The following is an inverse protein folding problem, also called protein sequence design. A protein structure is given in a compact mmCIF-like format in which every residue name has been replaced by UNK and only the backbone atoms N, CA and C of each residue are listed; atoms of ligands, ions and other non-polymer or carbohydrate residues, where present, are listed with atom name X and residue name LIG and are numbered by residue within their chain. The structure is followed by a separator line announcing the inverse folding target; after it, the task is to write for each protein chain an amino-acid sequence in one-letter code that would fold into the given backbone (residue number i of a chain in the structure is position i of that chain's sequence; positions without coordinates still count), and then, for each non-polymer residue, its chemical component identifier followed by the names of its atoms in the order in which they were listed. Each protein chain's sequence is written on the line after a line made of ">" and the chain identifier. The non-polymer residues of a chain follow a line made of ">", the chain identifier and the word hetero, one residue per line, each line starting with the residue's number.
data_IF_371088345399
#
_entry.id   IF_371088345399
#
_cell.length_a   1.000
_cell.length_b   1.000
_cell.length_c   1.000
_cell.angle_alpha   90.00
_cell.angle_beta   90.00
_cell.angle_gamma   90.00
#
_symmetry.space_group_name_H-M   'P 1'
#
loop_
_entity.id
_entity.type
_entity.pdbx_description
1 polymer ?
#
# COMPACT_ATOMS: atom_id res chain seq x y z
N UNK A 1 0.68 -17.70 6.86
CA UNK A 1 0.22 -18.11 7.71
C UNK A 1 -0.15 -17.44 8.84
N UNK A 2 -1.53 -17.70 10.51
CA UNK A 2 -1.57 -16.87 11.06
C UNK A 2 -0.62 -16.90 12.10
N UNK A 3 0.51 -18.10 12.49
CA UNK A 3 1.79 -18.28 12.97
C UNK A 3 2.73 -17.79 13.06
N UNK A 4 2.96 -17.53 11.68
CA UNK A 4 4.05 -16.53 11.15
C UNK A 4 3.95 -15.44 10.61
N UNK A 5 2.18 -14.83 10.83
CA UNK A 5 2.03 -13.26 10.78
C UNK A 5 2.52 -12.96 12.22
N UNK A 6 1.73 -13.39 13.53
CA UNK A 6 2.46 -13.15 14.85
C UNK A 6 3.55 -13.14 15.62
N UNK A 7 4.83 -14.30 14.85
CA UNK A 7 5.56 -14.16 15.23
C UNK A 7 6.49 -12.77 14.36
N UNK A 8 5.62 -12.43 13.15
CA UNK A 8 6.05 -11.45 12.59
C UNK A 8 6.34 -10.08 13.10
N UNK A 9 5.04 -9.73 13.48
CA UNK A 9 4.25 -8.85 14.28
C UNK A 9 5.45 -8.86 15.80
N UNK A 10 5.19 -9.68 16.40
CA UNK A 10 5.97 -9.66 17.84
C UNK A 10 7.19 -9.00 17.78
N UNK A 11 7.83 -9.82 16.95
CA UNK A 11 9.28 -9.96 16.92
C UNK A 11 9.58 -7.80 16.40
N UNK A 12 8.83 -7.35 15.56
CA UNK A 12 8.55 -6.18 14.85
C UNK A 12 8.10 -5.14 15.64
N UNK A 13 7.10 -5.10 16.32
CA UNK A 13 6.59 -4.45 16.65
C UNK A 13 6.90 -3.14 17.49
N UNK A 14 8.19 -3.06 18.30
CA UNK A 14 9.21 -2.17 18.47
C UNK A 14 9.51 -0.99 17.62
N UNK A 15 9.31 -1.39 16.34
CA UNK A 15 10.23 -0.65 15.06
C UNK A 15 8.77 -0.33 14.03
N UNK A 16 7.64 -1.28 14.02
CA UNK A 16 7.03 -1.25 12.97
C UNK A 16 5.38 -0.84 13.64
N UNK A 17 5.01 0.23 13.26
CA UNK A 17 3.22 0.46 13.68
C UNK A 17 2.15 -0.01 13.11
N UNK A 18 2.26 0.24 11.44
CA UNK A 18 1.47 -0.37 10.48
C UNK A 18 1.79 -1.50 9.74
N UNK A 19 0.80 -2.48 9.87
CA UNK A 19 1.13 -3.96 9.05
C UNK A 19 0.11 -4.20 7.65
N UNK A 20 1.01 -4.51 6.92
CA UNK A 20 0.11 -4.74 5.70
C UNK A 20 -0.18 -6.30 5.91
N UNK A 21 -1.44 -6.44 5.50
CA UNK A 21 -2.29 -7.80 5.74
C UNK A 21 -2.71 -7.48 3.97
N UNK A 22 -1.82 -8.64 3.29
CA UNK A 22 -2.47 -8.66 1.76
C UNK A 22 -3.47 -9.75 1.70
N UNK A 23 -3.62 -9.70 0.30
CA UNK A 23 -4.66 -10.70 0.15
C UNK A 23 -4.63 -12.59 0.19
N UNK A 24 -3.35 -12.70 -0.12
CA UNK A 24 -3.05 -14.34 0.46
C UNK A 24 -3.23 -14.32 2.08
N UNK A 25 -2.97 -13.53 3.16
CA UNK A 25 -3.34 -13.35 4.37
C UNK A 25 -4.96 -13.54 4.30
N UNK A 26 -5.30 -12.71 3.79
CA UNK A 26 -6.78 -12.33 3.56
C UNK A 26 -8.01 -13.08 3.24
N UNK A 27 -7.77 -14.10 2.65
CA UNK A 27 -7.99 -15.09 1.24
C UNK A 27 -7.66 -16.27 2.54
N UNK A 28 -6.80 -16.74 3.19
CA UNK A 28 -6.98 -17.72 4.00
C UNK A 28 -7.57 -17.11 5.49
N UNK A 29 -7.31 -16.55 5.94
CA UNK A 29 -7.53 -15.92 7.10
C UNK A 29 -8.66 -15.58 7.14
N UNK A 30 -9.74 -14.70 6.29
CA UNK A 30 -10.62 -14.08 6.55
C UNK A 30 -10.98 -12.62 7.20
N UNK A 31 -11.80 -12.39 7.46
CA UNK A 31 -12.17 -11.18 8.16
C UNK A 31 -11.55 -11.36 9.81
N UNK A 32 -11.93 -12.68 10.41
CA UNK A 32 -11.55 -12.94 11.59
C UNK A 32 -10.61 -13.28 12.14
N UNK A 33 -9.13 -13.54 10.83
CA UNK A 33 -8.22 -13.52 11.25
C UNK A 33 -7.53 -12.44 11.37
N UNK A 34 -8.65 -11.35 10.17
CA UNK A 34 -7.49 -9.99 11.06
C UNK A 34 -8.29 -9.18 12.08
N UNK A 35 -9.34 -9.82 12.98
CA UNK A 35 -10.03 -9.19 14.31
C UNK A 35 -9.40 -10.07 15.31
N UNK A 36 -8.57 -11.15 15.01
CA UNK A 36 -7.40 -11.94 15.69
C UNK A 36 -6.10 -11.54 15.79
N UNK A 37 -5.76 -10.86 14.85
CA UNK A 37 -4.45 -10.00 15.22
C UNK A 37 -4.90 -8.58 15.67
N UNK A 38 -5.88 -8.19 15.86
CA UNK A 38 -6.28 -6.72 15.73
C UNK A 38 -6.06 -7.19 17.69
N UNK A 39 -6.73 -7.66 17.97
CA UNK A 39 -6.87 -8.29 19.30
C UNK A 39 -5.62 -8.61 20.30
N UNK A 40 -5.26 -9.44 19.82
CA UNK A 40 -4.05 -10.01 20.44
C UNK A 40 -2.77 -8.36 20.24
N UNK A 41 -2.85 -7.91 19.37
CA UNK A 41 -1.75 -6.26 19.62
C UNK A 41 -2.36 -5.40 19.36
N UNK A 42 -2.69 -4.82 20.33
CA UNK A 42 -3.17 -3.05 20.70
C UNK A 42 -2.12 -2.39 20.57
N UNK A 43 -2.27 -1.18 19.90
CA UNK A 43 -1.76 -0.34 19.61
C UNK A 43 -0.57 -0.16 17.89
N UNK A 44 -1.47 -1.54 17.14
CA UNK A 44 -0.37 -1.26 15.72
C UNK A 44 -1.96 -0.90 14.99
N UNK A 45 -1.35 -0.60 13.47
CA UNK A 45 -2.84 0.04 12.75
C UNK A 45 -2.59 -1.36 11.32
N UNK A 46 -3.72 -1.63 10.95
CA UNK A 46 -3.32 -2.54 9.76
C UNK A 46 -4.04 -1.79 8.44
N UNK A 47 -3.32 -1.91 7.56
CA UNK A 47 -3.23 -1.45 6.37
C UNK A 47 -3.62 -2.97 5.68
N UNK A 48 -4.95 -3.05 5.00
CA UNK A 48 -5.84 -3.74 4.38
C UNK A 48 -5.43 -3.55 2.66
N UNK A 49 -4.58 -4.52 2.60
CA UNK A 49 -4.42 -4.64 0.70
C UNK A 49 -4.39 -5.27 0.21
N UNK A 50 -6.37 -4.60 -0.19
CA UNK A 50 -7.38 -6.19 -1.03
C UNK A 50 -7.19 -5.84 -2.63
N UNK A 51 -6.84 -4.14 -2.76
CA UNK A 51 -7.32 -3.91 -4.21
C UNK A 51 -8.73 -4.35 -4.93
N UNK A 52 -9.51 -3.45 -3.60
CA UNK A 52 -10.39 -3.56 -4.71
C UNK A 52 -11.03 -2.58 -5.94
N UNK A 53 -11.36 -3.72 -6.57
CA UNK A 53 -11.70 -3.45 -8.51
C UNK A 53 -13.17 -4.09 -9.17
N UNK A 54 -14.02 -3.57 -9.00
CA UNK A 54 -15.08 -3.69 -9.50
C UNK A 54 -16.18 -2.87 -9.49
N UNK A 55 -17.56 -3.10 -10.21
CA UNK A 55 -18.18 -2.04 -10.30
C UNK A 55 -19.10 -1.51 -8.76
N UNK A 56 -18.97 -0.10 -8.77
CA UNK A 56 -19.22 0.65 -7.58
C UNK A 56 -19.97 0.08 -6.54
N UNK A 57 -21.02 -0.66 -6.47
CA UNK A 57 -22.39 -1.31 -5.60
C UNK A 57 -21.50 -2.49 -5.28
N UNK A 58 -20.80 -3.08 -5.72
CA UNK A 58 -19.68 -4.19 -5.23
C UNK A 58 -18.92 -4.04 -4.29
N UNK A 59 -17.74 -3.35 -4.79
CA UNK A 59 -16.86 -2.39 -3.84
C UNK A 59 -17.93 -1.86 -2.69
N UNK A 60 -18.59 -0.93 -2.45
CA UNK A 60 -19.22 -0.56 -1.55
C UNK A 60 -19.99 -1.53 -0.67
N UNK A 61 -20.45 -2.98 -0.59
CA UNK A 61 -20.89 -4.17 -0.34
C UNK A 61 -19.30 -4.84 0.28
N UNK A 62 -18.68 -4.85 -0.34
CA UNK A 62 -17.28 -5.38 0.21
C UNK A 62 -16.34 -3.88 1.62
N UNK A 63 -16.74 -2.74 0.76
CA UNK A 63 -16.26 -1.59 1.51
C UNK A 63 -17.28 -2.50 3.33
N UNK A 64 -18.64 -2.13 3.26
CA UNK A 64 -19.26 -2.31 4.25
C UNK A 64 -19.34 -3.55 5.33
N UNK A 65 -18.54 -4.60 4.32
CA UNK A 65 -18.36 -6.47 4.80
C UNK A 65 -17.28 -5.93 6.53
N UNK A 66 -16.63 -5.30 5.72
CA UNK A 66 -15.04 -5.13 6.78
C UNK A 66 -15.43 -3.52 7.46
N UNK A 67 -16.06 -2.90 7.71
CA UNK A 67 -16.52 -2.02 8.01
C UNK A 67 -15.80 -1.95 9.66
N UNK A 68 -16.46 -2.89 10.41
CA UNK A 68 -15.83 -2.92 11.62
C UNK A 68 -14.43 -3.80 12.14
N UNK A 69 -13.72 -4.04 11.16
CA UNK A 69 -12.52 -3.90 11.24
C UNK A 69 -11.70 -2.36 11.09
N UNK A 70 -12.44 -1.54 10.82
CA UNK A 70 -11.42 -0.67 10.97
C UNK A 70 -10.21 -0.27 10.60
N UNK A 71 -9.36 -0.82 9.29
CA UNK A 71 -8.42 -0.92 8.91
C UNK A 71 -8.13 1.01 8.98
N UNK A 72 -6.20 1.28 9.13
CA UNK A 72 -6.46 2.45 8.47
C UNK A 72 -6.23 2.70 6.99
N UNK A 73 -6.08 1.90 6.29
CA UNK A 73 -5.55 2.09 5.16
C UNK A 73 -6.75 0.47 4.18
N UNK A 74 -7.13 0.91 3.50
CA UNK A 74 -7.87 0.10 2.45
C UNK A 74 -7.60 0.23 0.82
N UNK A 75 -7.01 -0.89 0.19
CA UNK A 75 -6.62 -0.23 -0.96
C UNK A 75 -7.83 -0.91 -2.25
N UNK A 76 -7.86 0.12 -3.20
CA UNK A 76 -8.49 -0.16 -4.53
C UNK A 76 -7.66 0.33 -5.57
N UNK A 77 -8.37 -0.17 -6.55
CA UNK A 77 -7.24 0.02 -7.84
C UNK A 77 -8.04 1.53 -8.38
N UNK A 78 -7.28 2.71 -8.96
CA UNK A 78 -7.22 3.46 -9.63
C UNK A 78 -7.82 3.80 -10.51
N UNK A 79 -7.84 2.26 -11.50
CA UNK A 79 -8.14 2.26 -12.90
C UNK A 79 -9.73 1.36 -12.61
N UNK A 80 -10.37 1.40 -11.44
CA UNK A 80 -11.56 1.30 -11.47
C UNK A 80 -13.06 2.73 -11.18
N UNK A 81 -12.17 3.79 -11.98
CA UNK A 81 -12.81 5.09 -11.44
C UNK A 81 -12.97 5.82 -10.79
N UNK A 82 -14.02 6.61 -11.08
CA UNK A 82 -14.35 7.67 -10.12
C UNK A 82 -15.52 7.19 -9.22
N UNK A 83 -16.43 6.48 -9.95
CA UNK A 83 -17.68 6.09 -9.59
C UNK A 83 -17.29 4.99 -8.32
N UNK A 84 -16.31 4.10 -8.74
CA UNK A 84 -16.27 2.99 -8.18
C UNK A 84 -15.11 3.40 -6.65
N UNK A 85 -14.56 4.64 -6.33
CA UNK A 85 -13.79 5.35 -5.52
C UNK A 85 -14.75 5.95 -4.77
N UNK A 86 -15.17 6.40 -5.44
CA UNK A 86 -16.54 7.48 -4.38
C UNK A 86 -17.25 6.67 -3.47
N UNK A 87 -17.84 5.34 -4.15
CA UNK A 87 -18.61 4.28 -3.50
C UNK A 87 -17.50 3.93 -2.49
N UNK A 88 -16.63 3.42 -2.73
CA UNK A 88 -15.43 2.78 -1.51
C UNK A 88 -15.65 3.99 -0.48
N UNK A 89 -15.25 5.58 -0.70
CA UNK A 89 -15.32 6.49 0.05
C UNK A 89 -16.09 6.55 1.35
N UNK A 90 -17.49 7.00 0.69
CA UNK A 90 -18.45 6.94 1.34
C UNK A 90 -18.77 5.63 2.20
N UNK A 91 -18.25 4.59 1.82
CA UNK A 91 -18.89 3.28 2.66
C UNK A 91 -18.02 3.70 3.99
N UNK A 92 -16.12 3.60 4.12
CA UNK A 92 -15.47 3.77 5.27
C UNK A 92 -15.50 5.35 5.03
N UNK A 93 -15.88 6.47 5.59
CA UNK A 93 -15.50 7.37 6.02
C UNK A 93 -14.43 7.95 6.46
N UNK A 94 -14.50 6.68 8.05
CA UNK A 94 -13.11 6.85 8.80
C UNK A 94 -11.69 6.11 8.64
N UNK A 95 -12.10 5.53 7.40
CA UNK A 95 -10.69 4.83 6.48
C UNK A 95 -10.28 5.23 5.76
N UNK A 96 -8.69 5.48 5.37
CA UNK A 96 -8.01 5.88 4.79
C UNK A 96 -8.26 5.13 3.05
N UNK A 97 -9.30 5.42 1.89
CA UNK A 97 -9.21 4.31 1.08
C UNK A 97 -8.05 4.94 -0.07
N UNK A 98 -7.26 4.07 -0.22
CA UNK A 98 -5.44 4.14 -0.82
C UNK A 98 -6.31 3.92 -1.79
N UNK A 99 -5.90 4.47 -3.22
CA UNK A 99 -5.75 4.04 -4.84
C UNK A 99 -4.40 3.52 -5.07
N UNK A 100 -4.36 2.22 -5.59
CA UNK A 100 -3.39 1.86 -6.62
C UNK A 100 -3.26 2.33 -7.89
N UNK A 101 -2.27 2.77 -8.34
CA UNK A 101 -2.43 3.41 -9.86
C UNK A 101 -1.70 2.30 -10.75
N UNK A 102 -0.43 2.47 -10.63
CA UNK A 102 -0.36 1.42 -11.74
C UNK A 102 0.94 0.66 -10.97
N UNK A 103 0.68 -0.90 -11.69
CA UNK A 103 1.24 -1.66 -10.36
C UNK A 103 3.08 -2.01 -11.14
N UNK A 104 4.02 -1.54 -9.91
CA UNK A 104 5.41 -1.99 -10.31
C UNK A 104 6.27 -3.02 -10.87
N UNK A 105 5.09 -3.88 -11.00
CA UNK A 105 5.16 -4.99 -11.88
C UNK A 105 5.13 -4.71 -13.51
N UNK A 106 4.53 -3.45 -13.49
CA UNK A 106 4.49 -2.94 -15.49
C UNK A 106 5.27 -1.96 -15.67
N UNK A 107 5.89 -2.24 -16.86
CA UNK A 107 6.78 -0.85 -17.31
C UNK A 107 6.04 -0.64 -18.86
N UNK A 108 6.32 0.57 -19.26
CA UNK A 108 5.75 1.21 -20.50
C UNK A 108 5.30 0.19 -22.00
N UNK A 109 6.49 -0.79 -21.67
CA UNK A 109 5.72 -2.12 -22.90
C UNK A 109 4.50 -2.45 -22.86
N UNK A 110 4.48 -3.47 -21.18
CA UNK A 110 3.29 -3.59 -20.98
C UNK A 110 1.96 -2.67 -20.98
N UNK A 111 2.13 -1.58 -20.51
CA UNK A 111 1.12 -0.51 -20.96
C UNK A 111 0.86 -0.68 -22.34
N UNK A 112 1.47 -0.31 -23.30
CA UNK A 112 1.28 -0.06 -24.32
C UNK A 112 0.81 -1.85 -25.06
N UNK A 113 1.00 -2.75 -24.87
CA UNK A 113 0.38 -3.91 -24.99
C UNK A 113 -0.98 -4.19 -24.37
N UNK A 114 -1.56 -3.51 -23.07
CA UNK A 114 -2.70 -3.31 -22.77
C UNK A 114 -3.85 -2.49 -23.40
N UNK A 115 -2.84 -1.45 -23.84
CA UNK A 115 -3.74 -0.54 -25.24
C UNK A 115 -3.21 1.08 -24.95
N UNK A 116 -2.94 1.25 -23.60
CA UNK A 116 -2.39 2.37 -23.34
C UNK A 116 -1.32 3.23 -23.69
N UNK A 117 -1.80 4.55 -24.40
CA UNK A 117 -0.09 4.97 -25.38
C UNK A 117 0.01 6.30 -24.39
N UNK A 118 -0.44 6.32 -23.10
CA UNK A 118 0.06 7.21 -22.66
C UNK A 118 1.60 7.13 -22.03
N UNK A 119 2.79 7.87 -21.44
CA UNK A 119 3.58 7.58 -20.44
C UNK A 119 3.12 7.53 -19.30
N UNK A 120 3.68 6.50 -18.71
CA UNK A 120 3.40 5.32 -17.23
C UNK A 120 3.55 6.61 -16.52
N UNK A 121 4.21 8.13 -16.25
CA UNK A 121 4.10 9.17 -15.15
C UNK A 121 2.40 9.78 -15.67
N UNK A 122 2.43 10.40 -17.00
CA UNK A 122 1.13 11.20 -16.73
C UNK A 122 -0.05 10.13 -16.88
N UNK A 123 -0.02 8.97 -17.55
CA UNK A 123 -1.08 8.02 -16.80
C UNK A 123 -0.72 8.13 -15.09
N UNK A 124 -0.32 7.69 -14.45
CA UNK A 124 -0.09 7.46 -13.05
C UNK A 124 -0.48 8.76 -12.98
N UNK A 125 -0.28 10.27 -13.13
CA UNK A 125 -0.71 10.98 -12.88
C UNK A 125 -2.42 11.40 -12.96
N UNK A 126 -2.66 11.12 -14.12
CA UNK A 126 -3.89 10.90 -14.02
C UNK A 126 -5.25 10.38 -13.20
N UNK A 127 -4.61 9.02 -12.89
CA UNK A 127 -5.33 8.23 -12.26
C UNK A 127 -5.21 8.33 -10.94
N UNK A 128 -3.92 8.69 -10.21
CA UNK A 128 -4.11 9.43 -9.37
C UNK A 128 -4.75 10.90 -8.72
N UNK A 129 -4.94 11.83 -9.54
CA UNK A 129 -5.83 12.80 -9.67
C UNK A 129 -7.33 12.46 -9.77
N UNK A 130 -7.80 11.79 -10.41
CA UNK A 130 -9.01 10.65 -10.34
C UNK A 130 -9.12 10.63 -9.38
N UNK A 131 -8.22 9.73 -8.35
CA UNK A 131 -8.43 8.66 -7.54
C UNK A 131 -8.93 10.14 -6.16
N UNK A 132 -7.94 10.83 -5.74
CA UNK A 132 -8.02 11.88 -4.80
C UNK A 132 -9.28 12.61 -4.91
N UNK A 133 -9.70 13.25 -6.65
CA UNK A 133 -11.04 13.80 -6.81
C UNK A 133 -12.24 13.36 -6.06
N UNK A 134 -12.18 11.78 -6.24
CA UNK A 134 -12.65 10.91 -6.04
C UNK A 134 -13.48 10.49 -4.45
N UNK A 135 -12.42 11.04 -3.63
CA UNK A 135 -12.48 10.97 -2.30
C UNK A 135 -10.98 9.70 -1.73
N UNK A 136 -9.93 9.22 -2.85
CA UNK A 136 -9.36 8.31 -2.12
C UNK A 136 -8.42 9.74 -0.95
N UNK A 137 -7.44 9.00 0.17
CA UNK A 137 -6.57 10.26 0.95
C UNK A 137 -5.50 9.71 0.34
N UNK A 138 -5.02 8.49 0.25
CA UNK A 138 -3.84 7.65 0.02
C UNK A 138 -3.21 7.21 -1.55
N UNK A 139 -2.43 7.42 -2.11
CA UNK A 139 -1.70 6.85 -3.27
C UNK A 139 -1.14 5.72 -3.06
N UNK A 140 -0.73 4.79 -3.89
CA UNK A 140 0.26 3.61 -3.74
C UNK A 140 0.82 4.37 -5.34
N UNK A 141 1.97 4.15 -5.23
CA UNK A 141 3.08 4.39 -6.80
C UNK A 141 4.18 3.86 -6.23
N UNK A 142 5.04 3.77 -7.54
CA UNK A 142 6.20 3.17 -7.59
C UNK A 142 7.21 4.24 -6.70
N UNK A 143 8.22 4.31 -6.40
CA UNK A 143 9.10 5.04 -5.96
C UNK A 143 9.97 6.19 -6.80
N UNK A 144 9.53 5.94 -8.35
CA UNK A 144 10.45 7.04 -8.99
C UNK A 144 9.23 7.87 -9.52
N UNK A 145 7.75 7.53 -9.38
CA UNK A 145 6.71 8.81 -9.52
C UNK A 145 6.33 9.63 -8.24
N UNK A 146 7.13 9.06 -6.85
CA UNK A 146 6.84 9.74 -5.50
C UNK A 146 7.36 11.67 -6.17
N UNK A 147 8.63 12.07 -6.12
CA UNK A 147 8.36 13.11 -6.54
C UNK A 147 7.56 13.96 -7.59
N UNK A 148 7.15 13.44 -8.74
CA UNK A 148 5.84 14.41 -9.18
C UNK A 148 5.05 14.40 -8.90
N UNK A 149 4.68 12.95 -8.48
CA UNK A 149 3.22 12.72 -7.61
C UNK A 149 3.07 13.63 -6.67
N UNK A 150 4.11 14.15 -5.40
CA UNK A 150 4.13 14.92 -4.71
C UNK A 150 3.87 16.52 -5.15
N UNK A 151 4.90 16.79 -6.10
CA UNK A 151 4.66 17.97 -6.83
C UNK A 151 3.51 18.13 -7.50
N UNK A 152 2.39 17.43 -7.44
CA UNK A 152 1.18 17.77 -8.28
C UNK A 152 -0.03 17.44 -7.65
N UNK A 153 0.41 16.94 -6.66
CA UNK A 153 -0.71 15.96 -5.59
C UNK A 153 -0.90 17.21 -4.16
N UNK A 154 0.21 18.22 -4.12
CA UNK A 154 0.66 18.42 -2.59
C UNK A 154 0.65 17.53 -1.59
N UNK A 155 0.65 18.43 -0.19
CA UNK A 155 0.97 17.65 1.22
C UNK A 155 0.06 16.99 1.99
N UNK A 156 -1.26 16.94 1.13
CA UNK A 156 -2.54 16.95 2.14
C UNK A 156 -2.86 15.57 1.14
N UNK A 157 -2.16 14.55 0.26
CA UNK A 157 -2.22 13.40 0.04
C UNK A 157 -1.01 12.68 0.31
N UNK A 158 -1.65 11.72 1.07
CA UNK A 158 -0.70 10.64 1.56
C UNK A 158 0.17 9.37 0.16
N UNK A 159 1.22 9.46 0.36
CA UNK A 159 1.95 8.74 -0.26
C UNK A 159 2.40 7.59 0.09
N UNK A 160 2.29 6.25 -0.44
CA UNK A 160 2.62 5.23 0.08
C UNK A 160 3.35 4.55 -1.36
N UNK A 161 4.70 4.17 -0.45
CA UNK A 161 5.83 3.77 -1.56
C UNK A 161 6.04 1.98 -1.61
N UNK A 162 5.63 1.03 -2.01
CA UNK A 162 6.38 -0.12 -1.81
C UNK A 162 7.30 0.30 -3.31
N UNK A 163 8.41 -1.57 -3.20
CA UNK A 163 9.05 -1.62 -4.25
C UNK A 163 10.62 -0.93 -3.32
N UNK A 164 10.75 -0.10 -2.18
CA UNK A 164 12.04 0.10 -1.44
C UNK A 164 12.97 -1.02 -1.25
N UNK A 165 14.25 -0.95 -1.52
CA UNK A 165 15.22 -1.78 -1.04
C UNK A 165 16.46 -1.04 0.47
N UNK A 166 16.75 -1.79 1.14
CA UNK A 166 18.02 -1.28 1.80
C UNK A 166 18.95 -1.41 1.12
N UNK A 167 19.77 -0.14 1.89
CA UNK A 167 21.08 -0.76 0.51
C UNK A 167 21.87 -2.23 0.93
N UNK A 168 22.12 -2.46 -0.39
CA UNK A 168 23.17 -4.01 0.20
C UNK A 168 21.86 -5.11 -0.02
N UNK A 169 20.51 -5.03 -0.08
CA UNK A 169 19.32 -5.73 -0.55
C UNK A 169 19.71 -6.36 -1.68
N UNK A 170 19.24 -8.42 -2.12
CA UNK A 170 18.25 -8.45 -3.31
C UNK A 170 17.94 -7.28 -4.22
N UNK A 171 18.31 -7.30 -4.98
CA UNK A 171 17.04 -6.75 -6.24
C UNK A 171 15.84 -7.44 -6.50
N UNK A 172 15.64 -9.04 -6.58
CA UNK A 172 15.00 -9.81 -6.90
C UNK A 172 14.34 -9.37 -8.13
N UNK A 173 12.75 -9.53 -7.92
CA UNK A 173 12.27 -8.94 -9.46
C UNK A 173 11.76 -7.31 -9.79
N UNK A 174 12.54 -6.76 -8.74
CA UNK A 174 12.50 -5.36 -9.35
C UNK A 174 13.91 -4.59 -9.77
N UNK A 175 13.34 -4.06 -11.56
CA UNK A 175 14.19 -3.62 -11.90
C UNK A 175 15.02 -1.97 -11.52
N UNK A 176 13.63 -1.20 -10.81
CA UNK A 176 14.07 0.20 -10.48
C UNK A 176 14.00 0.22 -8.74
N UNK A 177 15.18 -0.12 -8.20
CA UNK A 177 15.06 -0.06 -6.71
C UNK A 177 15.21 1.88 -6.22
N UNK A 178 14.85 2.28 -5.06
CA UNK A 178 15.58 2.93 -4.40
C UNK A 178 15.37 2.50 -3.19
N UNK A 179 16.04 2.97 -1.76
CA UNK A 179 16.23 2.94 -0.57
C UNK A 179 15.30 3.34 0.13
N UNK A 180 14.98 3.23 1.25
CA UNK A 180 13.51 3.69 2.11
C UNK A 180 14.08 5.11 2.00
N UNK A 181 14.67 5.56 2.81
CA UNK A 181 15.64 7.04 2.96
C UNK A 181 15.36 7.99 1.43
N UNK A 182 15.75 7.37 0.47
CA UNK A 182 15.55 8.22 -0.84
C UNK A 182 13.85 8.29 -0.89
N UNK A 183 13.12 7.49 -0.92
CA UNK A 183 11.82 7.03 -1.13
C UNK A 183 11.27 8.52 0.25
N UNK A 184 11.50 8.42 1.27
CA UNK A 184 10.88 9.64 1.96
C UNK A 184 11.49 11.43 1.34
N UNK A 185 12.79 11.15 1.22
CA UNK A 185 13.46 12.55 1.09
C UNK A 185 12.82 12.95 -0.72
N UNK A 186 12.18 11.82 -1.65
CA UNK A 186 11.50 12.07 -2.45
C UNK A 186 10.08 12.58 -2.14
N UNK A 187 9.76 12.51 -1.47
CA UNK A 187 8.08 12.74 -0.63
C UNK A 187 7.35 11.72 -0.20
N UNK A 188 7.80 10.36 -0.06
CA UNK A 188 7.01 9.47 -0.16
C UNK A 188 6.68 9.95 1.89
N UNK A 189 5.42 9.76 2.52
CA UNK A 189 4.49 9.57 3.69
C UNK A 189 5.27 8.62 4.34
N UNK A 190 5.02 6.98 3.71
CA UNK A 190 5.22 5.59 4.16
C UNK A 190 6.05 4.85 3.19
N UNK A 191 6.69 4.10 3.60
CA UNK A 191 7.36 2.84 2.77
C UNK A 191 6.93 1.29 2.43
N UNK A 192 6.51 0.75 2.08
CA UNK A 192 5.83 -0.79 2.44
C UNK A 192 7.31 -1.94 2.22
N UNK A 193 7.86 -2.64 3.14
CA UNK A 193 8.82 -3.05 3.09
C UNK A 193 8.50 -4.33 3.66
N UNK A 194 8.66 -5.81 2.57
CA UNK A 194 8.19 -7.03 2.47
C UNK A 194 9.40 -7.65 3.09
N UNK A 195 9.69 -8.68 1.75
CA UNK A 195 10.91 -9.32 1.75
C UNK A 195 12.28 -9.51 2.96
N UNK A 196 12.58 -7.75 3.18
CA UNK A 196 13.89 -7.53 3.05
C UNK A 196 13.71 -7.38 4.93
N UNK A 197 12.76 -7.85 5.30
CA UNK A 197 12.27 -8.09 6.78
C UNK A 197 11.94 -9.57 7.05
N UNK A 198 10.90 -9.86 6.05
CA UNK A 198 9.94 -10.85 6.56
C UNK A 198 10.84 -12.04 5.84
N UNK A 199 12.07 -12.24 5.03
CA UNK A 199 12.67 -13.18 5.15
C UNK A 199 14.32 -12.69 5.47
N UNK A 200 14.50 -11.71 6.41
CA UNK A 200 15.94 -11.85 7.06
C UNK A 200 15.80 -12.83 8.06
N UNK A 201 17.31 -13.42 8.53
CA UNK A 201 17.31 -14.26 9.30
C UNK A 201 17.35 -13.43 10.56
N UNK A 202 17.16 -12.64 11.14
CA UNK A 202 16.59 -12.03 12.37
C UNK A 202 15.68 -10.59 11.63
N UNK A 203 14.07 -10.85 11.79
CA UNK A 203 13.41 -9.40 11.49
C UNK A 203 13.40 -8.54 12.42
N UNK A 204 13.71 -8.49 13.64
CA UNK A 204 14.01 -7.60 13.96
C UNK A 204 14.85 -6.42 14.01
N UNK A 205 15.95 -7.15 13.85
CA UNK A 205 17.24 -6.49 13.72
C UNK A 205 17.03 -5.61 12.26
N UNK A 206 16.63 -6.44 10.87
CA UNK A 206 16.68 -5.40 10.06
C UNK A 206 15.47 -4.67 10.45
N UNK A 207 14.23 -4.87 11.05
CA UNK A 207 13.02 -3.52 11.09
C UNK A 207 13.71 -2.67 11.92
N UNK A 208 14.77 -2.62 12.82
CA UNK A 208 15.11 -1.68 13.63
C UNK A 208 16.65 -0.93 12.63
N UNK A 209 16.92 -1.68 11.55
CA UNK A 209 18.12 -1.04 10.94
C UNK A 209 17.35 -0.15 9.69
N UNK A 210 16.48 -0.51 9.47
CA UNK A 210 15.86 0.10 8.17
C UNK A 210 14.81 1.38 9.00
N UNK A 211 14.47 1.66 10.12
CA UNK A 211 14.00 2.58 10.37
C UNK A 211 15.33 3.59 11.70
N UNK A 212 16.28 2.97 11.45
CA UNK A 212 17.29 3.87 12.23
C UNK A 212 17.74 4.91 10.58
N UNK A 213 17.57 3.96 9.35
CA UNK A 213 17.73 4.59 8.20
C UNK A 213 17.21 5.66 7.46
N UNK A 214 16.03 5.99 8.18
CA UNK A 214 14.92 7.07 7.94
C UNK A 214 15.31 7.96 9.33
N UNK A 215 15.85 7.84 9.47
CA UNK A 215 16.35 9.45 10.43
C UNK A 215 17.64 10.05 9.69
#
# INVERSE_FOLDING_TARGET
>A
DMSSTIEMIESTKEYIRIYKLGLEFYLAQGKEGVKEIQKRFSGIEIFLDLKLHDISNTVAGACRSIADLSPRFLTVHASGGSKMIAAASSSLAKVEITAVTILTSLDQEALLAMGFKEKIEDLTLALAKNAVNSGAKAIVSSPQEVSFLRQHLGKAVTLITPGVRPVGAERDDQERVMTPKQAIEAGADFVVIGRPITKATDPKQAAEAITASLR
#
